data_IF_347865548430
#
_entry.id   IF_347865548430
#
_cell.length_a   1.000
_cell.length_b   1.000
_cell.length_c   1.000
_cell.angle_alpha   90.00
_cell.angle_beta   90.00
_cell.angle_gamma   90.00
#
_symmetry.space_group_name_H-M   'P 1'
#
loop_
_entity.id
_entity.type
_entity.pdbx_description
1 polymer ?
#
# COMPACT_ATOMS: atom_id res chain seq x y z
N UNK A 1 12.56 2.33 -2.65
CA UNK A 1 13.03 1.12 -1.78
C UNK A 1 14.14 0.82 -1.94
N UNK A 2 15.09 1.23 -3.78
CA UNK A 2 16.10 1.10 -3.86
C UNK A 2 17.52 2.03 -3.29
N UNK A 3 16.76 2.93 -2.88
CA UNK A 3 17.66 4.21 -2.65
C UNK A 3 18.79 4.03 -1.06
N UNK A 4 18.28 2.90 -0.29
CA UNK A 4 18.61 2.94 0.96
C UNK A 4 19.77 1.99 1.37
N UNK A 5 19.66 0.97 0.08
CA UNK A 5 20.38 -0.49 0.16
C UNK A 5 21.62 -0.11 -0.66
N UNK A 6 21.87 0.69 -1.20
CA UNK A 6 22.76 0.90 -2.28
C UNK A 6 24.17 1.41 -1.47
N UNK A 7 24.05 2.65 -0.49
CA UNK A 7 25.50 3.00 0.19
C UNK A 7 25.80 1.94 1.48
N UNK A 8 24.82 1.09 1.78
CA UNK A 8 25.50 0.38 2.93
C UNK A 8 26.40 -1.12 2.71
N UNK A 9 25.73 -1.36 1.51
CA UNK A 9 26.46 -2.30 1.19
C UNK A 9 27.92 -1.91 0.87
N UNK A 10 28.30 -0.99 0.05
CA UNK A 10 29.87 -0.51 0.60
C UNK A 10 30.61 -0.50 1.51
N UNK A 11 29.98 -0.30 2.48
CA UNK A 11 30.36 -0.59 4.02
C UNK A 11 30.52 -2.03 4.44
N UNK A 12 29.68 -3.01 4.12
CA UNK A 12 30.30 -4.26 4.40
C UNK A 12 31.64 -4.56 3.51
N UNK A 13 31.81 -4.09 2.24
CA UNK A 13 32.86 -4.65 1.20
C UNK A 13 34.14 -3.93 2.19
N UNK A 14 34.43 -3.45 3.14
CA UNK A 14 35.83 -3.04 3.63
C UNK A 14 36.28 -4.01 4.74
N UNK A 15 35.40 -4.42 5.48
CA UNK A 15 36.20 -5.16 6.93
C UNK A 15 35.35 -6.88 6.33
N UNK A 16 36.83 -7.49 7.27
CA UNK A 16 36.78 -9.10 7.30
C UNK A 16 35.11 -9.51 7.87
N UNK A 17 35.09 -10.71 7.90
CA UNK A 17 33.52 -11.31 8.15
C UNK A 17 32.52 -10.61 9.15
N UNK A 18 33.02 -10.10 10.02
CA UNK A 18 32.51 -9.53 11.33
C UNK A 18 31.87 -8.44 11.09
N UNK A 19 32.58 -7.64 10.55
CA UNK A 19 32.27 -5.83 10.16
C UNK A 19 31.38 -6.03 9.48
N UNK A 20 31.23 -7.45 8.07
CA UNK A 20 30.01 -7.39 7.04
C UNK A 20 28.48 -8.22 8.04
N UNK A 21 28.88 -8.90 8.86
CA UNK A 21 27.93 -9.44 9.79
C UNK A 21 27.09 -8.01 10.24
N UNK A 22 28.02 -7.40 10.83
CA UNK A 22 27.90 -6.27 11.62
C UNK A 22 26.79 -5.01 11.10
N UNK A 23 27.25 -4.88 9.55
CA UNK A 23 26.84 -3.97 9.04
C UNK A 23 25.77 -4.49 8.03
N UNK A 24 25.62 -5.86 7.84
CA UNK A 24 23.99 -6.52 7.46
C UNK A 24 22.59 -6.56 8.63
N UNK A 25 23.46 -6.37 9.88
CA UNK A 25 22.61 -6.05 10.95
C UNK A 25 22.12 -5.03 11.30
N UNK A 26 22.60 -3.99 10.95
CA UNK A 26 22.64 -2.40 11.01
C UNK A 26 21.60 -2.32 9.79
N UNK A 27 21.77 -2.49 8.71
CA UNK A 27 20.89 -2.78 7.69
C UNK A 27 19.48 -2.90 8.00
N UNK A 28 19.34 -4.47 8.61
CA UNK A 28 17.92 -4.71 8.82
C UNK A 28 17.15 -4.02 9.80
N UNK A 29 18.52 -3.18 10.91
CA UNK A 29 17.47 -2.90 11.63
C UNK A 29 16.75 -1.16 11.63
N UNK A 30 17.64 -0.38 10.49
CA UNK A 30 17.64 0.70 9.84
C UNK A 30 16.21 0.39 8.64
N UNK A 31 16.49 -0.71 7.91
CA UNK A 31 15.12 -0.72 7.16
C UNK A 31 13.87 -1.59 7.95
N UNK A 32 13.74 -1.62 9.33
CA UNK A 32 12.91 -1.99 10.14
C UNK A 32 12.29 -0.85 10.37
N UNK A 33 13.12 -0.16 11.19
CA UNK A 33 12.59 1.39 11.58
C UNK A 33 12.07 2.51 10.67
N UNK A 34 12.38 2.49 9.40
CA UNK A 34 11.57 2.92 8.12
C UNK A 34 10.80 2.07 7.82
N UNK A 35 10.54 1.30 7.87
CA UNK A 35 8.97 0.36 7.78
C UNK A 35 7.88 0.61 8.82
N UNK A 36 8.86 0.83 9.67
CA UNK A 36 7.92 1.30 11.04
C UNK A 36 7.49 2.59 10.79
N UNK A 37 8.18 3.64 10.65
CA UNK A 37 7.96 5.01 10.33
C UNK A 37 6.81 5.09 8.82
N UNK A 38 7.40 4.23 7.94
CA UNK A 38 6.25 4.28 6.68
C UNK A 38 4.76 4.00 7.24
N UNK A 39 4.50 2.95 7.86
CA UNK A 39 3.40 2.21 8.19
C UNK A 39 2.42 3.02 9.25
N UNK A 40 3.34 3.74 10.00
CA UNK A 40 2.94 4.78 11.02
C UNK A 40 2.09 5.99 10.02
N UNK A 41 2.92 6.21 9.06
CA UNK A 41 2.76 7.95 8.59
C UNK A 41 1.57 7.14 7.50
N UNK A 42 1.68 6.13 6.57
CA UNK A 42 0.73 5.90 5.90
C UNK A 42 -0.68 5.67 6.50
N UNK A 43 -0.64 4.85 8.15
CA UNK A 43 -1.76 4.74 9.07
C UNK A 43 -2.33 6.30 9.30
N UNK A 44 -1.63 7.35 9.48
CA UNK A 44 -2.16 8.61 9.74
C UNK A 44 -2.43 9.29 8.36
N UNK A 45 -2.06 9.37 7.60
CA UNK A 45 -2.55 10.18 5.84
C UNK A 45 -3.78 8.78 5.69
N UNK A 46 -3.81 7.48 5.82
CA UNK A 46 -4.43 7.12 4.83
C UNK A 46 -5.77 7.26 3.90
N UNK A 47 -6.64 8.43 4.81
CA UNK A 47 -7.78 9.28 4.55
C UNK A 47 -7.97 10.37 4.25
N UNK A 48 -6.37 10.76 3.98
CA UNK A 48 -6.25 12.51 3.18
C UNK A 48 -7.47 12.63 1.50
N UNK A 49 -6.96 11.73 0.81
CA UNK A 49 -7.71 12.01 -0.44
C UNK A 49 -8.78 11.53 -0.25
N UNK A 50 -9.26 10.62 0.20
CA UNK A 50 -11.11 10.57 0.70
C UNK A 50 -11.30 11.93 1.26
N UNK A 51 -11.10 12.48 2.55
CA UNK A 51 -11.38 13.38 2.98
C UNK A 51 -11.72 15.16 1.98
N UNK A 52 -10.44 14.91 1.30
CA UNK A 52 -10.71 16.16 0.07
C UNK A 52 -11.74 15.92 -0.80
N UNK A 53 -11.94 14.50 -1.43
CA UNK A 53 -13.03 14.23 -2.56
C UNK A 53 -14.80 14.15 -1.44
N UNK A 54 -14.69 14.41 -0.18
CA UNK A 54 -16.44 13.85 0.14
C UNK A 54 -16.06 15.03 1.03
N UNK A 55 -15.47 15.72 1.65
CA UNK A 55 -16.14 17.03 2.19
C UNK A 55 -15.81 18.87 1.27
N UNK A 56 -16.72 19.32 1.24
CA UNK A 56 -16.85 19.51 0.25
C UNK A 56 -15.95 21.38 0.58
N UNK A 57 -15.71 22.39 0.06
CA UNK A 57 -14.66 23.36 0.33
C UNK A 57 -13.62 23.43 1.04
N UNK A 58 -12.84 22.43 1.38
CA UNK A 58 -11.62 22.14 1.96
C UNK A 58 -10.57 22.07 1.52
N UNK A 59 -9.34 22.76 2.06
CA UNK A 59 -8.02 22.72 1.16
C UNK A 59 -7.08 21.42 1.54
N UNK A 60 -6.00 20.92 0.66
CA UNK A 60 -5.45 20.33 1.04
C UNK A 60 -4.43 19.90 2.22
N UNK A 61 -4.26 21.23 2.58
CA UNK A 61 -3.62 21.15 4.30
C UNK A 61 -4.32 20.71 5.19
N UNK A 62 -5.69 21.56 4.79
CA UNK A 62 -6.77 21.11 5.84
C UNK A 62 -7.09 19.63 5.80
N UNK A 63 -7.34 19.18 4.76
CA UNK A 63 -7.48 17.53 5.05
C UNK A 63 -6.67 16.80 5.21
N UNK A 64 -5.21 17.11 5.06
CA UNK A 64 -4.14 16.42 5.85
C UNK A 64 -4.35 16.08 7.21
N UNK A 65 -4.43 17.52 7.83
CA UNK A 65 -4.59 17.44 9.48
C UNK A 65 -5.77 17.42 9.86
N UNK A 66 -7.18 17.23 9.20
CA UNK A 66 -7.66 16.06 9.45
C UNK A 66 -8.04 14.87 9.47
N UNK A 67 -7.14 14.48 8.41
CA UNK A 67 -6.89 12.94 8.39
C UNK A 67 -6.28 11.97 9.85
N UNK A 68 -5.06 13.05 10.14
CA UNK A 68 -4.44 13.01 11.17
C UNK A 68 -5.03 12.99 12.87
N UNK A 69 -6.05 13.80 12.66
CA UNK A 69 -6.66 14.06 13.75
C UNK A 69 -8.09 12.99 13.86
N UNK A 70 -8.46 12.70 12.86
CA UNK A 70 -9.53 11.55 13.06
C UNK A 70 -8.78 10.23 13.25
N UNK A 71 -7.30 9.83 12.80
CA UNK A 71 -6.31 8.80 12.91
C UNK A 71 -5.90 8.87 14.52
N UNK A 72 -5.60 10.01 15.24
CA UNK A 72 -5.26 10.12 16.50
C UNK A 72 -5.70 9.05 17.47
N UNK A 73 -5.34 7.97 18.17
CA UNK A 73 -5.62 7.25 19.49
C UNK A 73 -6.09 5.93 18.56
N UNK A 74 -6.20 6.24 17.37
CA UNK A 74 -6.93 5.03 16.77
C UNK A 74 -6.23 4.13 15.57
N UNK A 75 -4.73 5.14 15.74
CA UNK A 75 -3.78 4.43 14.28
C UNK A 75 -3.62 3.01 14.19
N UNK A 76 -3.36 2.35 15.27
CA UNK A 76 -2.91 0.94 15.49
C UNK A 76 -4.67 0.17 15.45
N UNK A 77 -5.74 0.60 14.85
CA UNK A 77 -6.74 -0.12 14.47
C UNK A 77 -7.19 -0.08 12.81
N UNK A 78 -6.31 1.51 12.63
CA UNK A 78 -6.03 1.56 11.13
C UNK A 78 -5.35 0.38 10.37
N UNK A 79 -3.68 0.60 11.05
CA UNK A 79 -2.92 -0.35 11.01
C UNK A 79 -3.46 -1.87 10.62
N UNK A 80 -3.89 -2.72 11.77
CA UNK A 80 -5.19 -3.72 11.80
C UNK A 80 -5.66 -3.96 10.65
N UNK A 81 -6.42 -3.12 10.09
CA UNK A 81 -7.55 -3.27 9.47
C UNK A 81 -6.77 -3.49 7.44
N UNK A 82 -5.71 -2.13 7.79
CA UNK A 82 -4.52 -2.39 6.27
C UNK A 82 -4.04 -3.85 6.30
N UNK A 83 -3.31 -4.13 7.24
CA UNK A 83 -2.44 -5.18 7.46
C UNK A 83 -3.66 -6.52 7.13
N UNK A 84 -4.72 -6.82 7.45
CA UNK A 84 -5.71 -7.72 6.77
C UNK A 84 -6.07 -7.31 5.71
N UNK A 85 -6.79 -6.80 5.50
CA UNK A 85 -6.23 -6.24 3.78
C UNK A 85 -5.55 -6.76 2.59
N UNK A 86 -4.43 -6.32 2.97
CA UNK A 86 -2.79 -6.61 2.19
C UNK A 86 -2.82 -8.26 2.75
N UNK A 87 -2.89 -8.97 4.14
CA UNK A 87 -3.16 -10.38 4.38
C UNK A 87 -3.87 -11.32 2.95
N UNK A 88 -4.83 -10.60 2.86
CA UNK A 88 -6.24 -10.91 2.37
C UNK A 88 -5.98 -10.83 0.74
N UNK A 89 -5.15 -10.11 -0.08
CA UNK A 89 -4.82 -9.75 -1.51
C UNK A 89 -3.48 -10.05 -1.57
N UNK A 90 -2.74 -11.11 -0.37
CA UNK A 90 -1.31 -11.45 -0.17
C UNK A 90 -1.54 -12.62 -1.52
N UNK A 91 -2.03 -13.39 -1.72
CA UNK A 91 -1.83 -14.63 -2.53
C UNK A 91 -2.31 -14.64 -3.88
N UNK A 92 -3.32 -13.20 -4.25
CA UNK A 92 -3.47 -12.34 -5.85
C UNK A 92 -2.22 -11.68 -6.35
N UNK A 93 -1.90 -10.94 -5.28
CA UNK A 93 0.03 -10.37 -5.26
C UNK A 93 0.71 -11.45 -5.45
N UNK A 94 0.63 -12.56 -5.15
CA UNK A 94 2.01 -14.08 -5.08
C UNK A 94 1.53 -14.34 -6.54
N UNK A 95 0.66 -14.34 -7.01
CA UNK A 95 0.11 -15.25 -8.28
C UNK A 95 0.61 -14.00 -9.29
N UNK A 96 0.63 -12.63 -9.44
CA UNK A 96 1.34 -11.65 -10.00
C UNK A 96 2.44 -12.13 -10.48
N UNK A 97 3.07 -12.50 -9.29
CA UNK A 97 4.91 -12.58 -9.21
C UNK A 97 5.34 -13.82 -9.50
N UNK A 98 4.98 -14.53 -8.94
CA UNK A 98 5.08 -15.91 -9.27
C UNK A 98 5.05 -16.57 -10.79
N UNK A 99 3.93 -16.12 -11.54
CA UNK A 99 3.91 -16.54 -12.86
C UNK A 99 4.48 -16.35 -13.80
N UNK A 100 4.75 -14.68 -14.29
CA UNK A 100 5.75 -14.38 -14.64
C UNK A 100 7.20 -14.35 -14.50
N UNK A 101 7.45 -14.89 -13.14
CA UNK A 101 9.11 -15.36 -12.53
C UNK A 101 9.13 -16.89 -12.72
N UNK A 102 8.31 -17.30 -12.87
CA UNK A 102 8.51 -18.91 -13.41
C UNK A 102 8.60 -18.87 -14.81
N UNK A 103 8.13 -18.20 -15.63
CA UNK A 103 8.12 -17.92 -17.32
C UNK A 103 9.85 -17.40 -17.66
N UNK A 104 10.28 -16.83 -17.01
CA UNK A 104 11.65 -15.96 -16.92
C UNK A 104 12.71 -16.64 -16.81
N UNK A 105 12.72 -17.79 -15.21
CA UNK A 105 13.73 -18.39 -14.53
C UNK A 105 14.42 -19.25 -16.04
N UNK A 106 13.72 -19.63 -17.19
CA UNK A 106 14.61 -20.54 -17.95
C UNK A 106 15.86 -19.65 -19.15
N UNK A 107 15.11 -18.33 -19.16
CA UNK A 107 16.02 -17.65 -19.84
C UNK A 107 16.99 -17.06 -19.07
N UNK A 108 16.80 -17.05 -17.80
CA UNK A 108 17.55 -16.03 -17.18
C UNK A 108 19.24 -16.06 -17.27
N UNK A 109 19.83 -17.33 -17.45
CA UNK A 109 20.97 -17.83 -17.74
C UNK A 109 21.84 -17.44 -19.20
N UNK A 110 20.90 -17.37 -20.10
CA UNK A 110 21.18 -17.12 -21.21
C UNK A 110 20.98 -15.16 -22.01
N UNK A 111 20.57 -14.75 -20.38
CA UNK A 111 20.91 -13.31 -21.00
C UNK A 111 22.05 -12.76 -20.09
N UNK A 112 22.01 -13.78 -18.78
CA UNK A 112 23.14 -12.95 -17.81
C UNK A 112 25.12 -13.41 -17.86
N UNK A 113 24.97 -14.79 -18.76
CA UNK A 113 26.05 -15.17 -19.03
C UNK A 113 26.66 -14.94 -20.45
N UNK A 114 25.86 -14.39 -21.44
CA UNK A 114 25.83 -13.69 -22.91
C UNK A 114 26.28 -12.30 -23.11
N UNK A 115 27.52 -12.25 -23.94
CA UNK A 115 27.70 -11.00 -24.32
C UNK A 115 26.82 -10.64 -25.71
N UNK A 116 26.22 -11.52 -26.25
CA UNK A 116 25.16 -11.23 -26.90
C UNK A 116 24.34 -12.67 -26.83
N UNK A 117 22.98 -11.85 -25.52
CA UNK A 117 21.77 -12.57 -25.62
C UNK A 117 21.27 -13.53 -27.11
N UNK A 118 21.04 -14.30 -26.77
CA UNK A 118 20.43 -15.46 -27.61
C UNK A 118 18.90 -15.03 -27.76
N UNK A 119 18.07 -14.63 -29.09
CA UNK A 119 16.69 -14.19 -29.73
C UNK A 119 15.34 -14.86 -28.59
N UNK A 120 15.82 -16.28 -28.29
CA UNK A 120 15.31 -16.50 -27.17
C UNK A 120 15.08 -16.39 -25.94
N UNK A 121 16.29 -15.64 -25.45
CA UNK A 121 16.41 -15.48 -24.21
C UNK A 121 15.65 -14.07 -24.29
N UNK A 122 15.39 -13.38 -25.24
CA UNK A 122 15.03 -12.00 -25.31
C UNK A 122 13.69 -11.94 -25.05
N UNK A 123 13.10 -12.83 -26.28
CA UNK A 123 11.85 -13.23 -26.41
C UNK A 123 11.07 -13.69 -25.29
N UNK A 124 11.52 -14.40 -24.52
CA UNK A 124 11.29 -15.46 -23.23
C UNK A 124 10.99 -14.29 -22.09
N UNK A 125 11.96 -13.39 -22.13
CA UNK A 125 11.88 -12.25 -21.06
C UNK A 125 11.01 -11.35 -21.53
N UNK A 126 11.01 -10.90 -22.24
CA UNK A 126 9.52 -9.79 -23.01
C UNK A 126 8.25 -10.55 -22.92
N UNK A 127 8.05 -12.12 -22.83
CA UNK A 127 7.05 -12.21 -22.32
C UNK A 127 6.51 -12.02 -21.05
N UNK A 128 7.38 -12.54 -20.51
CA UNK A 128 7.34 -12.98 -19.01
C UNK A 128 7.13 -11.51 -18.19
N UNK A 129 7.62 -10.39 -19.20
CA UNK A 129 7.40 -9.08 -18.63
C UNK A 129 5.72 -8.45 -18.85
N UNK A 130 5.21 -8.98 -20.31
CA UNK A 130 4.04 -9.13 -20.82
C UNK A 130 3.06 -9.36 -19.72
N UNK A 131 3.34 -11.08 -19.48
CA UNK A 131 2.60 -11.67 -18.50
C UNK A 131 2.30 -10.61 -17.80
N UNK A 132 3.67 -10.06 -16.83
CA UNK A 132 3.27 -9.40 -15.42
C UNK A 132 2.60 -8.59 -15.84
N UNK A 133 2.95 -7.74 -16.91
CA UNK A 133 1.66 -6.28 -17.17
C UNK A 133 0.47 -6.79 -17.24
N UNK A 134 0.03 -8.23 -18.04
CA UNK A 134 -1.28 -8.59 -18.15
C UNK A 134 -2.31 -8.60 -16.59
N UNK A 135 -1.20 -9.06 -15.99
CA UNK A 135 -1.89 -9.37 -14.33
C UNK A 135 -2.02 -8.53 -13.36
N UNK A 136 -0.84 -7.69 -13.65
CA UNK A 136 -1.08 -6.43 -13.24
C UNK A 136 -2.11 -5.59 -13.62
N UNK A 137 -2.72 -5.34 -14.39
CA UNK A 137 -3.87 -4.92 -14.69
C UNK A 137 -5.49 -5.26 -14.25
N UNK A 138 -4.99 -7.19 -14.58
CA UNK A 138 -6.18 -7.52 -13.87
C UNK A 138 -6.49 -7.79 -12.55
N UNK A 139 -4.96 -7.69 -11.64
CA UNK A 139 -5.03 -7.58 -10.28
C UNK A 139 -5.13 -6.03 -9.71
N UNK A 140 -4.57 -5.21 -10.41
CA UNK A 140 -5.19 -4.14 -10.43
C UNK A 140 -7.04 -3.80 -10.22
N UNK A 141 -7.63 -4.22 -11.06
CA UNK A 141 -9.24 -4.46 -11.22
C UNK A 141 -10.02 -4.84 -9.95
N UNK A 142 -9.30 -5.76 -9.28
CA UNK A 142 -9.82 -6.24 -8.36
C UNK A 142 -9.55 -5.49 -6.85
N UNK A 143 -8.12 -4.88 -7.07
CA UNK A 143 -7.73 -4.66 -5.73
C UNK A 143 -7.91 -3.19 -5.38
N UNK A 144 -7.74 -2.03 -6.54
CA UNK A 144 -8.38 -0.81 -6.38
C UNK A 144 -9.64 -0.68 -5.73
N UNK A 145 -10.86 -1.39 -6.23
CA UNK A 145 -12.41 -1.38 -5.52
C UNK A 145 -12.26 -1.49 -4.10
N UNK A 146 -11.60 -2.82 -3.71
CA UNK A 146 -11.40 -3.31 -2.48
C UNK A 146 -10.61 -2.26 -1.85
N UNK A 147 -9.66 -1.74 -1.99
CA UNK A 147 -8.93 -0.54 -0.77
C UNK A 147 -9.80 0.62 -1.04
N UNK A 148 -10.89 1.32 -1.56
CA UNK A 148 -11.24 2.13 -1.75
C UNK A 148 -12.35 1.73 -0.94
N UNK A 149 -13.00 0.34 -1.14
CA UNK A 149 -13.94 0.08 0.01
C UNK A 149 -13.48 0.18 1.25
N UNK A 150 -12.26 -0.45 1.93
CA UNK A 150 -12.18 -0.33 3.35
C UNK A 150 -11.31 1.34 3.21
N UNK A 151 -11.07 1.71 2.75
CA UNK A 151 -11.07 3.28 3.14
C UNK A 151 -12.21 3.92 3.19
N UNK A 152 -13.55 3.85 2.33
CA UNK A 152 -15.00 4.51 2.97
C UNK A 152 -15.06 3.94 4.38
N UNK A 153 -15.06 2.64 4.58
CA UNK A 153 -15.58 2.00 5.73
C UNK A 153 -14.66 2.49 7.04
N UNK A 154 -13.74 2.59 6.72
CA UNK A 154 -12.38 3.47 7.89
C UNK A 154 -13.21 4.67 7.96
N UNK A 155 -13.25 5.19 7.05
CA UNK A 155 -13.29 6.73 7.43
C UNK A 155 -14.63 7.30 8.43
N UNK A 156 -15.78 6.38 8.22
CA UNK A 156 -17.12 6.84 8.77
C UNK A 156 -16.79 5.72 10.29
N UNK A 157 -16.60 4.50 10.44
CA UNK A 157 -16.43 4.23 11.51
C UNK A 157 -15.59 4.87 12.29
N UNK A 158 -14.65 5.94 11.92
CA UNK A 158 -13.89 6.78 12.86
C UNK A 158 -14.12 7.87 13.07
N UNK A 159 -15.06 8.73 11.92
CA UNK A 159 -15.85 10.36 12.36
C UNK A 159 -16.92 9.74 12.76
N UNK A 160 -18.05 8.19 13.09
CA UNK A 160 -18.75 8.47 13.73
C UNK A 160 -18.58 8.09 15.15
N UNK A 161 -17.12 7.34 15.39
CA UNK A 161 -16.70 7.26 17.07
C UNK A 161 -16.02 8.38 17.56
N UNK A 162 -15.68 9.34 16.80
CA UNK A 162 -15.29 10.78 17.53
C UNK A 162 -15.84 12.02 17.10
N UNK A 163 -17.01 11.84 16.02
CA UNK A 163 -17.96 13.12 16.04
C UNK A 163 -19.52 12.56 16.25
N UNK A 164 -19.13 11.51 16.86
CA UNK A 164 -20.83 11.20 17.00
C UNK A 164 -22.00 11.12 16.16
N UNK A 165 -21.83 11.47 15.11
CA UNK A 165 -22.17 11.41 13.84
C UNK A 165 -23.69 10.35 13.53
N UNK A 166 -23.57 9.27 15.02
CA UNK A 166 -24.70 8.62 14.34
C UNK A 166 -26.17 9.28 15.39
N UNK A 167 -25.85 10.13 16.53
CA UNK A 167 -26.18 10.59 17.57
C UNK A 167 -26.99 11.86 16.70
N UNK A 168 -26.16 12.74 15.32
CA UNK A 168 -27.24 13.54 14.84
C UNK A 168 -28.17 13.24 13.83
N UNK A 169 -27.94 12.02 13.16
CA UNK A 169 -28.79 11.20 12.31
C UNK A 169 -30.05 10.80 13.03
N UNK A 170 -30.02 10.42 14.12
CA UNK A 170 -31.15 9.94 15.08
C UNK A 170 -32.20 11.51 15.69
N UNK A 171 -31.54 12.45 16.14
CA UNK A 171 -31.73 13.82 16.37
C UNK A 171 -32.39 14.51 15.69
N UNK A 172 -32.80 14.15 14.27
CA UNK A 172 -33.52 14.94 13.25
C UNK A 172 -34.89 14.56 13.55
N UNK A 173 -35.37 16.37 13.62
CA UNK A 173 -36.84 15.95 13.92
C UNK A 173 -37.72 15.49 12.13
N UNK A 174 -38.60 14.18 12.49
CA UNK A 174 -39.49 13.61 11.69
C UNK A 174 -40.55 14.56 10.81
N UNK A 175 -40.05 15.77 10.79
CA UNK A 175 -41.19 17.40 10.73
C UNK A 175 -40.83 17.71 9.10
N UNK A 176 -40.52 16.63 8.26
CA UNK A 176 -40.24 17.12 6.84
C UNK A 176 -41.30 15.84 5.95
N UNK A 177 -42.74 15.10 6.73
CA UNK A 177 -43.51 14.44 6.03
C UNK A 177 -44.35 15.40 4.93
N UNK A 178 -43.88 15.57 3.84
CA UNK A 178 -44.98 16.56 2.73
C UNK A 178 -45.76 16.15 3.29
N UNK A 179 -46.67 17.32 2.76
CA UNK A 179 -48.61 17.60 3.19
C UNK A 179 -48.87 16.31 2.08
N UNK A 180 -49.63 15.59 2.51
CA UNK A 180 -50.10 14.60 1.52
C UNK A 180 -51.25 15.01 1.00
N UNK A 181 -50.91 15.96 0.28
CA UNK A 181 -52.15 16.25 -0.54
C UNK A 181 -53.11 15.74 -1.08
N UNK A 182 -54.26 15.74 -0.97
CA UNK A 182 -55.74 15.46 -1.27
C UNK A 182 -56.49 15.39 -2.08
#
# INVERSE_FOLDING_TARGET
>A
MTIVTFPISIIGSAGGEAAAALSALMLVVVQLVVLAAQLWIQARLYLWNLILAMESEIESTTAINRSWELTKGNGVRVLFSLLIAYLVMLPLYALMIVIPVLIAIPFLGGLLESEAPSAAAVVGILLAVFVFLVLAIVVGIFTAPFFQTIKSVLYYDLRSRREGMDIQFRDRPRDQREPRDS
#
